data_IF_768745098828
#
_entry.id   IF_768745098828
#
_cell.length_a   1.000
_cell.length_b   1.000
_cell.length_c   1.000
_cell.angle_alpha   90.00
_cell.angle_beta   90.00
_cell.angle_gamma   90.00
#
_symmetry.space_group_name_H-M   'P 1'
#
loop_
_entity.id
_entity.type
_entity.pdbx_description
1 polymer ?
#
# COMPACT_ATOMS: atom_id res chain seq x y z
N UNK A 1 12.98 -30.90 13.41
CA UNK A 1 12.52 -30.61 14.56
C UNK A 1 12.33 -29.21 13.91
N UNK A 2 11.17 -27.98 14.65
CA UNK A 2 10.83 -27.15 14.13
C UNK A 2 11.04 -25.80 14.76
N UNK A 3 11.44 -24.57 14.65
CA UNK A 3 11.94 -23.71 15.78
C UNK A 3 11.00 -23.02 16.18
N UNK A 4 10.73 -22.36 17.25
CA UNK A 4 9.89 -21.79 17.59
C UNK A 4 10.08 -20.58 17.27
N UNK A 5 9.21 -19.14 17.00
CA UNK A 5 9.28 -17.94 16.79
C UNK A 5 10.15 -17.02 17.58
N UNK A 6 10.06 -17.59 18.97
CA UNK A 6 11.05 -16.66 19.81
C UNK A 6 12.37 -17.12 19.52
N UNK A 7 12.72 -18.28 19.04
CA UNK A 7 13.90 -18.93 18.87
C UNK A 7 14.66 -18.39 18.12
N UNK A 8 13.76 -18.19 16.88
CA UNK A 8 14.37 -17.65 15.52
C UNK A 8 14.91 -16.03 15.38
N UNK A 9 13.92 -15.38 16.46
CA UNK A 9 14.23 -13.90 16.59
C UNK A 9 15.13 -13.52 17.66
N UNK A 10 15.86 -14.42 18.78
CA UNK A 10 17.29 -14.67 19.50
C UNK A 10 17.89 -14.89 18.95
N UNK A 11 18.41 -15.76 17.69
CA UNK A 11 19.29 -16.06 16.56
C UNK A 11 19.33 -14.46 15.84
N UNK A 12 18.36 -13.83 15.31
CA UNK A 12 18.01 -13.13 14.83
C UNK A 12 18.93 -12.12 15.53
N UNK A 13 18.71 -11.43 16.28
CA UNK A 13 19.00 -11.09 17.12
C UNK A 13 20.57 -10.65 17.65
N UNK A 14 21.32 -12.23 17.24
CA UNK A 14 22.79 -12.07 17.40
C UNK A 14 23.48 -11.54 15.86
N UNK A 15 22.83 -11.54 15.24
CA UNK A 15 23.49 -11.12 14.02
C UNK A 15 23.68 -9.90 13.64
N UNK A 16 24.91 -9.50 12.69
CA UNK A 16 25.71 -8.27 12.60
C UNK A 16 24.51 -7.49 12.27
N UNK A 17 25.00 -5.88 12.34
CA UNK A 17 23.55 -4.65 12.13
C UNK A 17 22.99 -5.36 10.56
N UNK A 18 24.26 -5.34 10.01
CA UNK A 18 23.94 -5.52 8.31
C UNK A 18 22.91 -6.91 7.78
N UNK A 19 23.15 -8.41 8.57
CA UNK A 19 22.93 -9.40 8.43
C UNK A 19 21.48 -8.68 9.01
N UNK A 20 21.32 -8.32 10.22
CA UNK A 20 19.59 -7.99 10.67
C UNK A 20 18.79 -7.46 9.58
N UNK A 21 19.40 -6.25 9.13
CA UNK A 21 18.67 -5.50 7.99
C UNK A 21 18.38 -5.80 7.01
N UNK A 22 19.17 -7.13 5.98
CA UNK A 22 19.49 -7.59 5.13
C UNK A 22 18.41 -8.86 5.23
N UNK A 23 17.70 -9.90 6.42
CA UNK A 23 17.02 -10.12 6.91
C UNK A 23 15.67 -9.72 7.31
N UNK A 24 15.53 -8.42 7.65
CA UNK A 24 14.73 -7.44 7.92
C UNK A 24 13.88 -7.61 6.44
N UNK A 25 14.52 -6.46 5.03
CA UNK A 25 14.54 -6.80 4.02
C UNK A 25 13.66 -8.09 3.46
N UNK A 26 14.19 -9.31 3.51
CA UNK A 26 13.72 -10.85 3.28
C UNK A 26 12.08 -11.02 3.42
N UNK A 27 12.02 -10.93 4.89
CA UNK A 27 11.04 -10.61 5.66
C UNK A 27 9.99 -10.40 5.02
N UNK A 28 10.10 -8.48 5.26
CA UNK A 28 9.37 -8.21 4.44
C UNK A 28 9.07 -7.77 3.04
N UNK A 29 9.67 -8.52 2.02
CA UNK A 29 9.67 -8.95 0.76
C UNK A 29 9.07 -10.50 0.91
N UNK A 30 8.59 -11.24 1.68
CA UNK A 30 7.50 -12.65 1.66
C UNK A 30 6.53 -12.24 2.16
N UNK A 31 6.04 -11.24 2.43
CA UNK A 31 4.70 -10.71 3.34
C UNK A 31 4.28 -10.01 1.93
N UNK A 32 5.01 -9.23 0.96
CA UNK A 32 4.08 -8.61 -0.03
C UNK A 32 3.82 -9.15 -0.84
N UNK A 33 3.62 -10.63 -1.65
CA UNK A 33 2.90 -11.41 -2.59
C UNK A 33 1.43 -11.11 -1.48
N UNK A 34 1.32 -11.45 0.00
CA UNK A 34 -0.43 -11.66 0.26
C UNK A 34 -0.71 -9.73 0.52
N UNK A 35 0.06 -9.02 0.67
CA UNK A 35 -0.76 -7.54 0.84
C UNK A 35 -1.08 -6.96 -0.55
N UNK A 36 -0.06 -7.61 -1.64
CA UNK A 36 -0.49 -7.12 -2.77
C UNK A 36 -1.93 -7.35 -3.27
N UNK A 37 -2.03 -8.84 -2.48
CA UNK A 37 -3.77 -9.60 -3.53
C UNK A 37 -4.89 -9.20 -2.68
N UNK A 38 -4.65 -8.19 -1.94
CA UNK A 38 -6.07 -7.97 -1.11
C UNK A 38 -6.10 -6.36 -1.33
N UNK A 39 -5.03 -5.58 -1.59
CA UNK A 39 -4.66 -4.11 -2.23
C UNK A 39 -5.14 -4.75 -3.39
N UNK A 40 -4.81 -5.49 -4.60
CA UNK A 40 -5.19 -5.59 -6.24
C UNK A 40 -6.66 -5.67 -5.71
N UNK A 41 -7.46 -6.70 -4.82
CA UNK A 41 -8.78 -6.53 -4.98
C UNK A 41 -9.55 -5.45 -4.42
N UNK A 42 -9.14 -4.74 -3.47
CA UNK A 42 -9.51 -3.55 -3.09
C UNK A 42 -9.61 -2.35 -4.41
N UNK A 43 -8.61 -2.73 -4.68
CA UNK A 43 -8.50 -1.79 -6.24
C UNK A 43 -9.27 -2.19 -7.56
N UNK A 44 -9.12 -3.10 -7.39
CA UNK A 44 -10.50 -3.97 -8.41
C UNK A 44 -12.26 -3.14 -8.33
N UNK A 45 -12.14 -3.72 -7.07
CA UNK A 45 -13.63 -2.64 -6.02
C UNK A 45 -13.36 -1.29 -6.53
N UNK A 46 -12.48 -0.46 -6.61
CA UNK A 46 -13.41 0.92 -6.75
C UNK A 46 -12.78 1.36 -8.16
N UNK A 47 -12.23 0.43 -8.90
CA UNK A 47 -12.06 0.57 -10.48
C UNK A 47 -13.99 0.59 -10.53
N UNK A 48 -14.06 -0.59 -10.05
CA UNK A 48 -15.64 -0.97 -10.60
C UNK A 48 -16.34 0.45 -10.41
N UNK A 49 -16.63 0.76 -8.94
CA UNK A 49 -17.46 1.41 -8.60
C UNK A 49 -17.07 3.07 -9.73
N UNK A 50 -15.95 3.59 -9.67
CA UNK A 50 -15.46 5.02 -10.35
C UNK A 50 -16.34 4.52 -11.99
N UNK A 51 -15.65 3.61 -12.76
CA UNK A 51 -16.17 3.17 -14.04
C UNK A 51 -18.20 3.32 -13.84
N UNK A 52 -18.42 2.36 -13.00
CA UNK A 52 -19.77 2.46 -13.21
C UNK A 52 -20.58 4.28 -12.93
N UNK A 53 -19.95 5.35 -11.51
CA UNK A 53 -20.04 6.18 -11.51
C UNK A 53 -20.12 7.19 -12.67
N UNK A 54 -19.11 7.26 -13.27
CA UNK A 54 -18.54 7.29 -14.85
C UNK A 54 -20.21 7.41 -15.74
N UNK A 55 -19.56 6.33 -16.13
CA UNK A 55 -20.85 5.13 -17.08
C UNK A 55 -22.05 6.23 -16.59
N UNK A 56 -22.57 6.09 -15.49
CA UNK A 56 -24.09 7.01 -14.91
C UNK A 56 -23.71 8.24 -15.08
N UNK A 57 -22.90 9.29 -15.11
CA UNK A 57 -23.07 10.67 -15.32
C UNK A 57 -23.03 10.82 -13.66
N UNK A 58 -23.08 9.81 -13.17
CA UNK A 58 -23.16 10.72 -11.60
C UNK A 58 -21.93 10.70 -10.60
N UNK A 59 -21.12 11.25 -11.07
CA UNK A 59 -19.65 11.75 -10.72
C UNK A 59 -19.68 13.03 -10.81
N UNK A 60 -19.55 13.71 -10.11
CA UNK A 60 -19.29 15.14 -9.47
C UNK A 60 -18.29 15.84 -10.48
N UNK A 61 -18.67 16.95 -11.62
CA UNK A 61 -18.10 17.54 -12.58
C UNK A 61 -17.73 19.01 -11.59
N UNK A 62 -16.39 19.34 -11.81
CA UNK A 62 -15.82 20.59 -11.52
C UNK A 62 -15.20 21.42 -12.44
N UNK A 63 -15.84 22.63 -12.70
CA UNK A 63 -15.17 23.72 -13.65
C UNK A 63 -13.69 23.40 -13.64
N UNK A 64 -13.24 23.80 -14.63
CA UNK A 64 -11.73 24.47 -14.67
C UNK A 64 -10.88 25.38 -13.71
N UNK A 65 -12.04 26.58 -13.74
CA UNK A 65 -11.83 27.95 -12.82
C UNK A 65 -12.29 27.18 -11.51
N UNK A 66 -12.72 26.33 -10.92
CA UNK A 66 -13.04 26.17 -9.38
C UNK A 66 -11.86 25.45 -8.96
N UNK A 67 -11.28 24.20 -10.22
CA UNK A 67 -10.02 22.96 -9.63
C UNK A 67 -9.00 24.22 -9.67
N UNK A 68 -8.51 25.15 -10.52
CA UNK A 68 -8.01 26.53 -10.51
C UNK A 68 -7.74 27.43 -9.05
N UNK A 69 -8.82 27.59 -8.93
CA UNK A 69 -8.90 28.27 -7.75
C UNK A 69 -8.11 27.92 -6.47
N UNK A 70 -9.14 26.65 -6.39
CA UNK A 70 -8.60 25.44 -5.05
C UNK A 70 -7.11 25.37 -5.07
N UNK A 71 -6.23 24.77 -6.31
CA UNK A 71 -5.26 24.59 -6.16
C UNK A 71 -4.25 26.14 -5.89
N UNK A 72 -4.63 26.89 -6.22
CA UNK A 72 -4.02 28.11 -6.00
C UNK A 72 -4.14 28.18 -4.54
N UNK A 73 -4.81 27.94 -3.91
CA UNK A 73 -5.51 28.48 -2.31
C UNK A 73 -4.61 27.22 -1.60
N UNK A 74 -4.25 26.06 -2.13
CA UNK A 74 -3.58 25.16 -1.02
C UNK A 74 -1.93 25.76 -1.19
N UNK A 75 -1.48 26.29 -2.87
CA UNK A 75 -0.05 26.51 -2.82
C UNK A 75 0.29 28.02 -2.01
N UNK A 76 -0.79 28.67 -1.45
CA UNK A 76 -0.41 29.82 -0.22
C UNK A 76 -0.33 29.61 0.50
#
# INVERSE_FOLDING_TARGET
MTMSPIEIERQASRLSPGDRARLAGYLLESLHDLVLAEVELDWKKEIARRVATHETNTAPAFSAEDVFAEAKRICQ
#
